data_IF_509381460432
#
_entry.id   IF_509381460432
#
_cell.length_a   1.000
_cell.length_b   1.000
_cell.length_c   1.000
_cell.angle_alpha   90.00
_cell.angle_beta   90.00
_cell.angle_gamma   90.00
#
_symmetry.space_group_name_H-M   'P 1'
#
loop_
_entity.id
_entity.type
_entity.pdbx_description
1 polymer ?
#
# COMPACT_ATOMS: atom_id res chain seq x y z
N UNK A 1 1.82 -11.09 1.54
CA UNK A 1 2.13 -10.70 0.72
C UNK A 1 1.51 -9.38 -0.03
N UNK A 2 2.43 -8.56 -0.11
CA UNK A 2 2.28 -7.18 -1.14
C UNK A 2 2.74 -7.57 -2.79
N UNK A 3 1.98 -7.38 -3.62
CA UNK A 3 2.54 -7.82 -4.89
C UNK A 3 2.19 -6.43 -6.07
N UNK A 4 2.40 -6.55 -7.24
CA UNK A 4 2.10 -5.69 -8.37
C UNK A 4 1.89 -3.82 -7.73
N UNK A 5 3.56 -3.63 -7.12
CA UNK A 5 3.20 -2.75 -6.46
C UNK A 5 3.34 -1.08 -7.76
N UNK A 6 2.26 -0.59 -7.74
CA UNK A 6 2.29 1.08 -8.64
C UNK A 6 2.59 1.95 -7.75
N UNK A 7 3.98 2.48 -8.21
CA UNK A 7 3.77 4.04 -7.62
C UNK A 7 3.75 5.60 -8.71
N UNK A 8 3.36 6.30 -8.29
CA UNK A 8 2.90 7.56 -8.94
C UNK A 8 3.78 8.77 -8.06
N UNK A 9 4.75 9.08 -8.81
CA UNK A 9 5.17 10.44 -7.58
C UNK A 9 4.25 11.52 -8.94
N UNK A 10 3.93 12.53 -7.82
CA UNK A 10 3.19 13.17 -8.14
C UNK A 10 3.60 15.02 -8.59
N UNK A 11 4.80 14.77 -7.39
CA UNK A 11 5.88 16.01 -7.06
C UNK A 11 6.67 15.50 -6.54
N UNK A 12 7.75 16.53 -5.78
CA UNK A 12 8.72 16.12 -5.37
C UNK A 12 8.84 15.81 -3.56
N UNK A 13 7.93 15.76 -3.69
CA UNK A 13 7.56 15.49 -1.46
C UNK A 13 6.83 14.50 -1.80
N UNK A 14 5.68 14.14 -2.77
CA UNK A 14 4.26 13.27 -2.75
C UNK A 14 4.31 12.36 -3.89
N UNK A 15 3.41 11.33 -3.58
CA UNK A 15 3.74 10.11 -4.44
C UNK A 15 1.89 9.29 -3.86
N UNK A 16 1.82 8.45 -4.81
CA UNK A 16 0.48 7.80 -4.41
C UNK A 16 0.56 6.59 -5.00
N UNK A 17 0.43 5.12 -4.41
CA UNK A 17 0.58 3.70 -4.59
C UNK A 17 -1.08 3.04 -4.25
N UNK A 18 -0.50 1.71 -4.94
CA UNK A 18 -1.48 0.71 -5.13
C UNK A 18 -0.66 -0.72 -5.21
N UNK A 19 -1.39 -1.27 -4.73
CA UNK A 19 -1.01 -2.72 -4.36
C UNK A 19 -1.67 -3.90 -4.40
N UNK A 20 -1.70 -5.14 -4.81
CA UNK A 20 -2.30 -6.09 -4.09
C UNK A 20 -2.16 -6.80 -3.44
N UNK A 21 -3.09 -7.46 -1.82
CA UNK A 21 -2.50 -8.22 -0.68
C UNK A 21 -3.19 -9.41 -1.11
N UNK A 22 -2.15 -10.15 -0.53
CA UNK A 22 -2.69 -11.53 -0.16
C UNK A 22 -2.32 -11.45 1.53
N UNK A 23 -3.01 -11.58 2.60
CA UNK A 23 -2.56 -11.96 3.82
C UNK A 23 -3.11 -13.03 4.65
N UNK A 24 -1.98 -13.74 5.06
CA UNK A 24 -2.45 -15.36 5.72
C UNK A 24 -2.21 -15.21 7.03
N UNK A 25 -2.97 -15.43 8.24
CA UNK A 25 -3.39 -15.39 9.35
C UNK A 25 -3.10 -16.58 9.72
N UNK A 26 -3.12 -17.58 9.40
CA UNK A 26 -2.75 -18.90 9.72
C UNK A 26 -3.73 -20.26 8.83
N UNK A 27 -4.67 -20.51 10.34
CA UNK A 27 -5.89 -21.65 9.67
C UNK A 27 -6.77 -21.00 8.70
N UNK A 28 -7.26 -19.83 7.97
CA UNK A 28 -8.18 -19.58 7.20
C UNK A 28 -7.55 -19.57 5.91
N UNK A 29 -8.21 -19.23 4.95
CA UNK A 29 -7.90 -18.80 3.50
C UNK A 29 -7.56 -17.91 3.11
N UNK A 30 -6.23 -17.50 2.75
CA UNK A 30 -5.41 -15.99 2.37
C UNK A 30 -6.65 -14.93 2.53
N UNK A 31 -6.95 -13.88 3.23
CA UNK A 31 -7.46 -13.16 3.22
C UNK A 31 -6.91 -11.83 1.80
N UNK A 32 -8.01 -11.41 0.58
CA UNK A 32 -7.40 -10.83 -0.58
C UNK A 32 -8.42 -9.24 -0.75
N UNK A 33 -7.22 -8.71 -0.83
CA UNK A 33 -7.27 -6.71 -0.85
C UNK A 33 -5.96 -6.39 -1.76
N UNK A 34 -6.25 -4.80 -1.16
CA UNK A 34 -5.17 -4.23 -1.66
C UNK A 34 -4.85 -2.87 -0.61
N UNK A 35 -3.63 -2.42 -1.59
CA UNK A 35 -3.74 -1.34 -0.68
C UNK A 35 -3.82 -0.27 -1.36
N UNK A 36 -4.21 0.90 -1.30
CA UNK A 36 -4.21 2.51 -1.35
C UNK A 36 -3.10 3.39 -0.78
N UNK A 37 -2.39 3.81 -1.22
CA UNK A 37 -0.85 4.73 -0.38
C UNK A 37 -0.38 5.93 -0.51
N UNK A 38 -0.47 6.89 0.32
CA UNK A 38 -0.51 7.97 0.28
C UNK A 38 0.81 8.51 0.78
N UNK A 39 1.97 8.80 0.25
CA UNK A 39 3.27 9.17 0.49
C UNK A 39 3.72 10.60 0.94
N UNK A 40 4.27 10.95 1.39
CA UNK A 40 5.04 12.16 1.74
C UNK A 40 6.36 12.12 1.98
N UNK A 41 7.42 12.54 1.41
CA UNK A 41 8.80 12.70 1.72
C UNK A 41 8.97 13.81 3.13
N UNK A 42 9.89 13.25 3.92
CA UNK A 42 10.83 13.60 4.80
C UNK A 42 12.15 13.67 5.13
N UNK A 43 12.53 14.60 5.83
CA UNK A 43 14.17 14.57 6.07
C UNK A 43 14.48 13.19 6.41
N UNK A 44 13.86 11.98 6.87
CA UNK A 44 14.22 11.01 7.01
C UNK A 44 13.71 9.79 5.70
N UNK A 45 13.60 10.33 4.48
CA UNK A 45 12.89 9.90 3.45
C UNK A 45 11.78 9.66 3.60
N UNK A 46 11.22 9.25 2.77
CA UNK A 46 9.24 8.61 2.18
C UNK A 46 8.65 7.86 3.39
N UNK A 47 7.74 8.31 3.76
CA UNK A 47 6.89 7.47 4.09
C UNK A 47 5.14 7.16 4.08
N UNK A 48 4.33 6.69 4.69
CA UNK A 48 3.32 6.58 4.43
C UNK A 48 2.41 7.79 4.99
N UNK A 49 1.93 8.82 4.47
CA UNK A 49 0.88 9.85 5.25
C UNK A 49 -0.35 9.03 5.18
N UNK A 50 -0.72 8.00 4.60
CA UNK A 50 -2.19 7.67 4.66
C UNK A 50 -1.60 6.51 4.07
N UNK A 51 -2.32 4.85 4.67
CA UNK A 51 -2.93 3.64 4.16
C UNK A 51 -3.93 3.14 4.22
N UNK A 52 -4.80 2.98 3.17
CA UNK A 52 -5.99 2.08 3.59
C UNK A 52 -6.35 1.21 2.64
N UNK A 53 -6.49 0.43 3.62
CA UNK A 53 -7.08 -0.89 3.40
C UNK A 53 -8.16 -1.44 2.82
N UNK A 54 -8.36 -2.12 1.33
CA UNK A 54 -9.55 -2.55 1.18
C UNK A 54 -9.48 -4.22 1.01
N UNK A 55 -10.79 -5.08 1.60
CA UNK A 55 -10.94 -5.94 1.42
C UNK A 55 -12.02 -6.77 0.24
N UNK A 56 -11.64 -7.45 -0.40
CA UNK A 56 -12.20 -8.16 -1.60
C UNK A 56 -13.07 -9.47 -0.91
N UNK A 57 -12.53 -10.01 0.16
CA UNK A 57 -13.25 -11.29 0.39
C UNK A 57 -12.40 -11.90 1.41
#
# INVERSE_FOLDING_TARGET
MCSNVEITVLDADTAIGESAMLLFTGESVPKVGSFEDRFVRTADGWKFAERRGLMTF
#
